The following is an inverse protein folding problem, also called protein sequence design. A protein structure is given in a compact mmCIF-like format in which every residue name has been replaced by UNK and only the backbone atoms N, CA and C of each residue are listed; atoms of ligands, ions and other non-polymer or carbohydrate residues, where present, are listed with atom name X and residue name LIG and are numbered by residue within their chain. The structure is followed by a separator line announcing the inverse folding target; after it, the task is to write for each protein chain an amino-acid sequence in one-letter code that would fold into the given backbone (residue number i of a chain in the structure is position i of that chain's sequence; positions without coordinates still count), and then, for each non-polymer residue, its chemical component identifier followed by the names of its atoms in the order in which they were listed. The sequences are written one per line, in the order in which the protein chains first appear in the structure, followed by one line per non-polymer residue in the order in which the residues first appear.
data_IF_080553943459
#
_entry.id   IF_080553943459
#
_cell.length_a   1.000
_cell.length_b   1.000
_cell.length_c   1.000
_cell.angle_alpha   90.00
_cell.angle_beta   90.00
_cell.angle_gamma   90.00
#
_symmetry.space_group_name_H-M   'P 1'
#
loop_
_entity.id
_entity.type
_entity.pdbx_description
1 polymer ?
#
# COMPACT_ATOMS: atom_id res chain seq x y z
N UNK A 1 -4.47 -18.56 -6.26
CA UNK A 1 -5.49 -17.84 -6.22
C UNK A 1 -5.52 -17.58 -5.10
N UNK A 2 -5.54 -16.10 -4.71
CA UNK A 2 -5.92 -15.54 -3.33
C UNK A 2 -6.91 -15.84 -2.51
N UNK A 3 -6.91 -16.97 -1.49
CA UNK A 3 -7.39 -17.35 -0.96
C UNK A 3 -8.15 -16.16 0.11
N UNK A 4 -9.71 -15.89 -0.09
CA UNK A 4 -10.22 -14.74 0.80
C UNK A 4 -9.63 -15.18 2.35
N UNK A 5 -8.71 -14.42 2.95
CA UNK A 5 -7.78 -14.95 3.86
C UNK A 5 -8.92 -14.46 4.87
N UNK A 6 -9.86 -13.24 4.77
CA UNK A 6 -10.55 -12.65 6.27
C UNK A 6 -12.31 -11.92 5.67
N UNK A 7 -13.06 -13.20 5.87
CA UNK A 7 -14.18 -12.70 5.67
C UNK A 7 -14.30 -11.74 6.97
N UNK A 8 -15.20 -10.90 7.09
CA UNK A 8 -15.78 -9.66 7.97
C UNK A 8 -17.42 -9.90 8.14
N UNK A 9 -17.91 -10.32 8.85
CA UNK A 9 -19.13 -10.58 9.25
C UNK A 9 -19.47 -10.16 11.12
N UNK A 10 -20.99 -9.36 11.21
CA UNK A 10 -21.19 -9.54 12.67
C UNK A 10 -21.48 -11.04 13.09
N UNK A 11 -20.91 -11.24 13.98
CA UNK A 11 -20.73 -12.29 14.80
C UNK A 11 -21.20 -11.78 16.36
N UNK A 12 -22.56 -12.69 16.41
CA UNK A 12 -23.06 -12.93 18.12
C UNK A 12 -23.84 -11.77 18.28
N UNK A 13 -24.43 -10.93 17.63
CA UNK A 13 -24.94 -9.85 18.17
C UNK A 13 -25.38 -9.26 19.40
N UNK A 14 -26.32 -10.46 19.16
CA UNK A 14 -27.60 -10.55 20.29
C UNK A 14 -27.90 -11.42 20.82
N UNK A 15 -26.82 -12.54 20.82
CA UNK A 15 -27.01 -13.55 21.10
C UNK A 15 -27.10 -14.05 22.55
N UNK A 16 -27.00 -13.14 23.44
CA UNK A 16 -26.46 -13.21 24.52
C UNK A 16 -28.01 -13.34 25.43
N UNK A 17 -28.14 -14.26 26.94
CA UNK A 17 -29.08 -14.08 27.40
C UNK A 17 -29.62 -12.78 28.67
N UNK A 18 -30.20 -12.42 28.77
CA UNK A 18 -30.60 -11.73 29.64
C UNK A 18 -30.08 -11.54 30.90
N UNK A 19 -29.80 -10.46 32.29
CA UNK A 19 -30.08 -11.02 33.54
C UNK A 19 -31.02 -11.00 33.73
N UNK A 20 -31.35 -11.63 34.96
CA UNK A 20 -32.74 -11.95 35.91
C UNK A 20 -33.38 -10.64 36.51
N UNK A 21 -34.35 -9.64 36.42
CA UNK A 21 -34.50 -8.79 36.52
C UNK A 21 -35.05 -7.49 36.07
N UNK A 22 -34.24 -7.11 34.89
CA UNK A 22 -33.76 -6.20 34.47
C UNK A 22 -34.91 -5.02 33.88
N UNK A 23 -35.17 -3.85 34.11
CA UNK A 23 -35.98 -3.24 33.88
C UNK A 23 -36.85 -2.86 32.77
N UNK A 24 -36.18 -3.16 31.73
CA UNK A 24 -36.46 -2.88 30.22
C UNK A 24 -35.38 -3.88 29.37
N UNK A 25 -36.02 -5.31 28.87
CA UNK A 25 -35.12 -6.01 27.82
C UNK A 25 -34.83 -5.39 26.53
N UNK A 26 -35.48 -4.82 26.34
CA UNK A 26 -35.44 -3.63 24.89
C UNK A 26 -34.11 -3.12 24.76
N UNK A 27 -33.95 -2.67 25.90
CA UNK A 27 -33.35 -1.41 26.37
C UNK A 27 -31.54 -1.81 26.39
N UNK A 28 -31.61 -3.50 27.28
CA UNK A 28 -30.96 -3.70 27.43
C UNK A 28 -30.08 -5.01 26.26
N UNK A 29 -31.19 -5.34 25.44
CA UNK A 29 -30.48 -5.57 24.59
C UNK A 29 -29.83 -5.22 23.36
N UNK A 30 -30.41 -3.64 23.16
CA UNK A 30 -30.08 -2.91 22.42
C UNK A 30 -28.69 -2.23 22.74
N UNK A 31 -28.81 -1.81 23.76
CA UNK A 31 -27.36 -1.28 23.91
C UNK A 31 -26.32 -2.59 24.08
N UNK A 32 -26.58 -3.58 24.64
CA UNK A 32 -25.80 -5.01 24.64
C UNK A 32 -25.08 -5.14 22.89
N UNK A 33 -25.71 -5.10 21.87
CA UNK A 33 -26.24 -4.54 20.26
C UNK A 33 -24.85 -4.21 20.07
N UNK A 34 -25.14 -2.64 20.39
CA UNK A 34 -24.70 -1.39 20.01
C UNK A 34 -22.91 -1.55 20.77
N UNK A 35 -22.97 -1.89 21.57
CA UNK A 35 -21.52 -2.49 22.45
C UNK A 35 -20.92 -3.39 21.73
N UNK A 36 -21.44 -4.30 21.36
CA UNK A 36 -21.04 -5.49 20.32
C UNK A 36 -20.40 -5.16 18.89
N UNK A 37 -21.32 -4.38 18.11
CA UNK A 37 -20.85 -3.59 16.70
C UNK A 37 -19.64 -2.90 17.57
N UNK A 38 -19.71 -1.85 17.95
CA UNK A 38 -18.47 -0.47 18.13
C UNK A 38 -17.22 -1.95 18.23
N UNK A 39 -17.72 -2.48 19.65
CA UNK A 39 -16.30 -3.52 19.52
C UNK A 39 -16.03 -4.26 18.67
N UNK A 40 -16.75 -4.92 17.33
CA UNK A 40 -15.99 -5.60 15.90
C UNK A 40 -15.98 -4.57 15.12
N UNK A 41 -16.20 -3.49 14.93
CA UNK A 41 -16.04 -2.05 14.11
C UNK A 41 -14.36 -1.90 14.64
N UNK A 42 -14.37 -1.70 15.86
CA UNK A 42 -12.78 -1.60 16.66
C UNK A 42 -12.15 -2.59 15.90
N UNK A 43 -12.40 -4.02 15.94
CA UNK A 43 -11.94 -5.35 15.20
C UNK A 43 -11.31 -4.91 14.05
N UNK A 44 -12.50 -4.63 13.12
CA UNK A 44 -12.18 -4.11 11.47
C UNK A 44 -11.12 -2.83 11.23
N UNK A 45 -11.51 -1.87 12.12
CA UNK A 45 -10.56 -1.03 11.80
C UNK A 45 -8.58 -1.56 11.82
N UNK A 46 -8.43 -2.15 13.24
CA UNK A 46 -7.49 -2.96 13.39
C UNK A 46 -7.10 -4.00 12.26
N UNK A 47 -7.72 -4.69 11.90
CA UNK A 47 -7.63 -5.91 10.64
C UNK A 47 -7.20 -4.58 9.17
N UNK A 48 -7.48 -3.67 9.20
CA UNK A 48 -7.14 -2.51 7.98
C UNK A 48 -6.21 -2.43 8.39
N UNK A 49 -5.34 -1.54 9.32
CA UNK A 49 -4.36 -1.12 9.67
C UNK A 49 -3.51 -2.53 9.46
N UNK A 50 -3.62 -3.27 9.96
CA UNK A 50 -2.37 -4.94 9.65
C UNK A 50 -2.11 -4.64 8.30
N UNK A 51 -3.50 -4.71 6.86
CA UNK A 51 -3.41 -4.70 6.06
C UNK A 51 -2.41 -3.48 5.55
N UNK A 52 -2.42 -2.89 5.59
CA UNK A 52 -2.10 -1.27 5.16
C UNK A 52 -0.58 -1.41 5.81
N UNK A 53 -0.07 -1.70 6.68
CA UNK A 53 1.14 -2.01 7.01
C UNK A 53 1.54 -3.11 6.31
N UNK A 54 1.44 -4.02 6.24
CA UNK A 54 1.55 -5.39 5.16
C UNK A 54 2.14 -4.43 4.09
N UNK A 55 1.47 -3.77 2.99
CA UNK A 55 1.24 -2.74 2.24
C UNK A 55 2.01 -1.92 2.18
N UNK A 56 2.39 -0.89 2.77
CA UNK A 56 3.20 -0.08 3.12
C UNK A 56 4.72 -0.77 3.31
N UNK A 57 4.63 -1.87 4.01
CA UNK A 57 6.11 -2.39 4.38
C UNK A 57 6.88 -3.10 3.18
N UNK A 58 6.04 -3.27 2.31
CA UNK A 58 6.51 -4.43 0.54
C UNK A 58 6.53 -3.36 -0.01
N UNK A 59 5.89 -2.21 -0.21
CA UNK A 59 5.96 -0.96 -1.12
C UNK A 59 7.30 -0.17 -0.94
N UNK A 60 7.59 -0.01 0.52
CA UNK A 60 8.94 0.32 1.20
C UNK A 60 10.19 0.14 0.42
N UNK A 61 10.09 -1.62 0.81
CA UNK A 61 11.10 -2.78 0.21
C UNK A 61 11.31 -2.43 -1.21
N UNK A 62 10.24 -2.17 -2.10
CA UNK A 62 10.29 -2.06 -3.51
C UNK A 62 11.07 -0.59 -4.03
N UNK A 63 10.35 0.65 -3.14
CA UNK A 63 11.28 1.85 -2.80
C UNK A 63 12.63 1.92 -3.16
N UNK A 64 13.03 1.13 -1.87
CA UNK A 64 14.69 0.75 -1.47
C UNK A 64 15.09 0.41 -2.57
N UNK A 65 14.86 -0.56 -3.37
CA UNK A 65 15.66 -1.19 -4.55
C UNK A 65 15.65 -1.05 -5.25
N UNK A 66 14.46 -0.09 -5.86
CA UNK A 66 14.59 0.81 -6.92
C UNK A 66 15.27 2.46 -6.91
N UNK A 67 15.50 2.83 -5.73
CA UNK A 67 16.51 3.60 -5.95
C UNK A 67 18.05 3.50 -5.69
N UNK A 68 18.36 2.20 -5.26
CA UNK A 68 19.90 1.31 -5.68
C UNK A 68 20.03 1.15 -6.60
N UNK A 69 19.04 0.56 -7.50
CA UNK A 69 19.22 0.14 -9.01
C UNK A 69 19.15 1.57 -10.08
N UNK A 70 18.44 2.91 -9.65
CA UNK A 70 18.69 3.91 -10.47
C UNK A 70 19.68 4.23 -10.04
N UNK A 71 20.39 4.34 -8.75
CA UNK A 71 21.84 4.84 -8.66
C UNK A 71 22.58 4.29 -9.58
N UNK A 72 22.76 2.92 -9.60
CA UNK A 72 23.45 1.81 -10.61
C UNK A 72 23.42 2.06 -12.48
N UNK A 73 21.71 2.64 -12.49
CA UNK A 73 21.51 2.92 -14.31
C UNK A 73 22.11 4.25 -14.30
N UNK A 74 22.33 5.33 -13.10
CA UNK A 74 22.85 6.64 -13.14
C UNK A 74 24.44 6.24 -13.43
N UNK A 75 24.79 5.80 -12.95
CA UNK A 75 26.41 5.05 -12.62
C UNK A 75 26.71 4.59 -14.31
N UNK A 76 25.75 3.64 -14.61
CA UNK A 76 26.33 3.12 -15.79
C UNK A 76 26.08 4.10 -16.83
N UNK A 77 24.93 5.00 -17.13
CA UNK A 77 24.83 5.97 -17.97
C UNK A 77 26.22 6.61 -18.40
N UNK A 78 26.43 7.54 -16.86
CA UNK A 78 27.77 8.26 -17.15
C UNK A 78 28.90 7.13 -17.39
N UNK A 79 29.66 5.84 -17.44
CA UNK A 79 30.26 5.07 -17.79
C UNK A 79 30.42 5.02 -19.82
N UNK A 80 29.05 4.54 -19.87
CA UNK A 80 28.73 4.63 -21.16
C UNK A 80 28.73 5.58 -22.27
N UNK A 81 28.21 6.88 -21.43
CA UNK A 81 28.95 8.35 -22.12
C UNK A 81 30.37 8.50 -22.04
N UNK A 82 30.99 7.70 -21.03
CA UNK A 82 32.11 7.75 -21.36
C UNK A 82 33.29 7.15 -22.02
N UNK A 83 32.67 5.84 -22.26
CA UNK A 83 33.11 5.34 -22.83
C UNK A 83 32.35 5.61 -24.67
N UNK A 84 31.46 6.10 -25.01
CA UNK A 84 31.18 6.78 -26.18
C UNK A 84 32.46 8.14 -26.37
N UNK A 85 32.47 8.87 -25.64
CA UNK A 85 33.46 9.98 -26.05
C UNK A 85 35.07 9.61 -26.34
N UNK A 86 35.34 8.01 -25.92
CA UNK A 86 36.37 7.49 -25.96
C UNK A 86 36.68 6.92 -27.57
N UNK A 87 35.16 6.44 -28.05
CA UNK A 87 34.91 5.71 -29.33
C UNK A 87 34.45 7.14 -30.03
N UNK A 88 34.67 8.08 -29.92
CA UNK A 88 34.07 9.65 -30.72
C UNK A 88 35.13 10.06 -31.32
N UNK A 89 35.95 9.21 -31.58
CA UNK A 89 36.82 10.17 -32.63
C UNK A 89 36.43 9.50 -33.87
N UNK A 90 35.41 8.99 -34.18
CA UNK A 90 34.64 8.63 -35.38
C UNK A 90 32.86 8.70 -34.87
N UNK A 91 32.32 9.50 -34.91
CA UNK A 91 30.87 9.56 -35.43
C UNK A 91 29.60 10.32 -34.94
N UNK A 92 29.76 11.50 -35.31
CA UNK A 92 28.72 12.40 -34.08
C UNK A 92 27.20 12.16 -34.54
N UNK A 93 26.43 11.77 -33.58
CA UNK A 93 24.71 11.83 -33.65
C UNK A 93 24.45 10.48 -32.94
N UNK A 94 24.46 10.84 -31.52
CA UNK A 94 23.05 9.95 -30.52
C UNK A 94 22.31 10.71 -29.26
N UNK A 95 21.81 11.48 -29.59
CA UNK A 95 20.84 11.68 -28.07
C UNK A 95 20.15 9.94 -27.84
N UNK A 96 20.51 10.10 -26.79
CA UNK A 96 19.92 8.52 -25.65
C UNK A 96 18.80 8.20 -25.87
N UNK A 97 18.17 7.68 -26.62
CA UNK A 97 16.91 6.80 -26.69
C UNK A 97 16.17 6.24 -25.30
N UNK A 98 16.82 6.12 -24.73
CA UNK A 98 16.54 5.55 -23.29
C UNK A 98 16.36 7.00 -22.12
N UNK A 99 16.62 8.14 -22.48
CA UNK A 99 16.47 9.53 -22.01
C UNK A 99 14.83 10.11 -22.31
N UNK A 100 14.17 9.31 -23.17
CA UNK A 100 12.82 10.00 -23.69
C UNK A 100 11.94 8.68 -23.18
N UNK A 101 12.23 7.54 -23.19
CA UNK A 101 11.32 6.50 -22.37
C UNK A 101 11.48 6.65 -20.79
N UNK A 102 12.44 6.71 -20.38
CA UNK A 102 12.77 7.31 -18.54
C UNK A 102 11.55 8.44 -18.30
N UNK A 103 11.57 9.27 -18.97
CA UNK A 103 10.56 10.83 -18.73
C UNK A 103 8.83 10.43 -18.91
N UNK A 104 8.82 9.18 -20.17
CA UNK A 104 7.45 9.00 -20.12
C UNK A 104 6.93 7.98 -19.06
N UNK A 105 7.74 7.25 -18.42
CA UNK A 105 7.72 5.96 -17.46
C UNK A 105 7.09 6.90 -16.41
N UNK A 106 7.84 8.39 -15.48
CA UNK A 106 8.04 8.81 -14.37
C UNK A 106 6.76 9.89 -14.48
N UNK A 107 6.05 10.03 -15.13
CA UNK A 107 4.54 10.64 -15.30
C UNK A 107 3.52 9.90 -15.12
N UNK A 108 3.82 8.18 -14.90
CA UNK A 108 2.43 7.39 -14.38
C UNK A 108 2.25 7.35 -13.00
N UNK A 109 2.90 7.68 -12.08
CA UNK A 109 3.15 7.84 -10.42
C UNK A 109 3.14 9.33 -10.36
N UNK A 110 1.87 9.39 -10.25
CA UNK A 110 1.56 11.03 -9.60
C UNK A 110 1.50 10.27 -8.18
N UNK A 111 2.46 10.96 -7.23
CA UNK A 111 2.92 11.22 -6.02
C UNK A 111 1.93 12.35 -5.47
N UNK A 112 1.02 12.50 -5.77
CA UNK A 112 0.19 13.63 -5.18
C UNK A 112 -1.19 12.91 -5.03
N UNK A 113 -1.45 12.95 -3.40
CA UNK A 113 -2.45 12.41 -3.10
C UNK A 113 -2.47 11.77 -1.68
N UNK A 114 -1.55 11.80 -0.60
CA UNK A 114 -1.46 11.78 0.41
C UNK A 114 -2.09 12.91 1.17
N UNK A 115 -3.94 12.52 0.76
CA UNK A 115 -4.59 13.31 1.94
C UNK A 115 -6.01 12.37 1.37
N UNK A 116 -6.45 11.65 1.92
CA UNK A 116 -7.84 11.55 3.19
C UNK A 116 -7.56 10.65 4.32
#
# INVERSE_FOLDING_TARGET
MPLVKRIIEPRYLCRGKLPDGVASELECVTNSTLAAVIKQLGGLSRYAEDIFSELFTEANSFYLRMSHLQERVELLAVKVTQLDSTVEEGGSHWTPVWAETMLKQNSVFPVEGCFI
#
